data_IF_910345101136
#
_entry.id   IF_910345101136
#
_cell.length_a   1.000
_cell.length_b   1.000
_cell.length_c   1.000
_cell.angle_alpha   90.00
_cell.angle_beta   90.00
_cell.angle_gamma   90.00
#
_symmetry.space_group_name_H-M   'P 1'
#
loop_
_entity.id
_entity.type
_entity.pdbx_description
1 polymer ?
#
# COMPACT_ATOMS: atom_id res chain seq x y z
N UNK A 1 15.06 -7.84 17.87
CA UNK A 1 13.90 -7.79 18.08
C UNK A 1 12.88 -8.69 16.64
N UNK A 2 11.89 -9.62 17.22
CA UNK A 2 11.44 -10.43 16.21
C UNK A 2 9.95 -9.54 15.54
N UNK A 3 9.88 -9.12 14.48
CA UNK A 3 8.72 -8.96 14.43
C UNK A 3 7.84 -9.74 13.09
N UNK A 4 7.02 -9.65 13.29
CA UNK A 4 5.62 -10.62 12.28
C UNK A 4 5.00 -9.36 11.80
N UNK A 5 5.28 -8.99 10.15
CA UNK A 5 4.82 -8.46 9.47
C UNK A 5 3.46 -8.80 8.68
N UNK A 6 2.51 -8.15 8.36
CA UNK A 6 1.51 -8.10 7.37
C UNK A 6 1.44 -7.39 6.80
N UNK A 7 1.79 -7.85 4.76
CA UNK A 7 1.72 -7.06 3.97
C UNK A 7 0.82 -7.68 3.12
N UNK A 8 0.93 -6.98 2.00
CA UNK A 8 -0.81 -7.25 0.69
C UNK A 8 0.84 -7.71 -0.40
N UNK A 9 1.60 -6.99 -0.70
CA UNK A 9 2.31 -6.80 -1.89
C UNK A 9 3.68 -6.85 -1.92
N UNK A 10 4.50 -8.22 -1.82
CA UNK A 10 6.27 -7.98 -2.18
C UNK A 10 6.74 -9.12 -2.53
N UNK A 11 7.63 -9.24 -3.14
CA UNK A 11 8.59 -7.83 -3.48
C UNK A 11 7.83 -6.74 -4.38
N UNK A 12 8.61 -5.55 -4.50
CA UNK A 12 7.65 -4.98 -5.42
C UNK A 12 7.36 -5.21 -6.93
N UNK A 13 6.43 -4.63 -7.40
CA UNK A 13 6.31 -5.42 -8.91
C UNK A 13 5.75 -3.18 -9.53
N UNK A 14 6.04 -2.80 -8.97
CA UNK A 14 5.72 -1.04 -9.63
C UNK A 14 7.18 -0.38 -8.52
N UNK A 15 7.33 1.01 -9.88
CA UNK A 15 8.01 1.91 -9.14
C UNK A 15 7.26 2.71 -7.82
N UNK A 16 7.82 3.10 -6.99
CA UNK A 16 7.17 3.67 -5.75
C UNK A 16 5.79 2.52 -5.05
N UNK A 17 5.13 3.45 -4.12
CA UNK A 17 4.03 2.50 -3.98
C UNK A 17 4.50 1.67 -2.50
N UNK A 18 3.22 0.94 -1.88
CA UNK A 18 3.39 -0.06 -0.88
C UNK A 18 4.41 -0.86 -1.23
N UNK A 19 4.59 -1.99 -1.77
CA UNK A 19 5.55 -3.07 -2.33
C UNK A 19 7.12 -2.32 -2.22
N UNK A 20 7.23 -1.05 -3.00
CA UNK A 20 8.90 -0.18 -2.49
C UNK A 20 8.96 0.32 -1.29
N UNK A 21 8.14 0.92 -0.71
CA UNK A 21 8.29 1.22 0.94
C UNK A 21 8.63 -0.27 1.70
N UNK A 22 7.68 -1.43 1.85
CA UNK A 22 7.96 -2.11 2.67
C UNK A 22 9.18 -3.09 1.93
N UNK A 23 9.70 -2.97 1.05
CA UNK A 23 10.64 -3.68 0.38
C UNK A 23 12.08 -2.67 0.71
N UNK A 24 12.19 -1.76 1.08
CA UNK A 24 13.14 -0.49 1.37
C UNK A 24 13.32 -0.94 3.02
N UNK A 25 12.01 -0.57 3.49
CA UNK A 25 12.03 -0.73 4.67
C UNK A 25 12.67 -2.43 5.74
N UNK A 26 11.81 -3.13 4.95
CA UNK A 26 12.36 -4.57 5.84
C UNK A 26 13.82 -5.05 5.13
N UNK A 27 14.65 -4.27 4.23
CA UNK A 27 15.60 -4.53 3.85
C UNK A 27 16.73 -3.89 4.82
N UNK A 28 16.54 -2.73 5.21
CA UNK A 28 16.86 -1.45 6.22
C UNK A 28 16.80 -2.41 7.80
N UNK A 29 15.57 -2.50 8.32
CA UNK A 29 15.24 -3.13 9.49
C UNK A 29 16.20 -4.42 9.72
N UNK A 30 16.53 -5.64 8.41
CA UNK A 30 17.39 -6.71 8.43
C UNK A 30 18.54 -6.19 9.18
N UNK A 31 19.15 -5.15 8.01
CA UNK A 31 20.50 -4.74 8.49
C UNK A 31 20.74 -4.22 9.79
N UNK A 32 19.61 -4.04 10.23
CA UNK A 32 20.06 -3.58 11.64
C UNK A 32 19.53 -4.84 12.97
N UNK A 33 19.32 -5.73 12.16
CA UNK A 33 19.23 -6.97 13.39
C UNK A 33 17.70 -7.33 13.78
N UNK A 34 16.93 -6.74 12.99
CA UNK A 34 15.78 -7.18 13.49
C UNK A 34 15.33 -8.71 12.21
N UNK A 35 14.19 -9.71 12.82
CA UNK A 35 14.38 -10.82 12.75
C UNK A 35 12.74 -10.48 12.11
N UNK A 36 12.55 -10.88 10.77
CA UNK A 36 11.21 -10.39 10.40
C UNK A 36 10.63 -11.67 9.46
N UNK A 37 9.13 -11.85 10.17
CA UNK A 37 8.66 -12.39 9.26
C UNK A 37 7.61 -11.83 8.87
N UNK A 38 7.44 -11.70 7.08
CA UNK A 38 6.71 -11.23 6.67
C UNK A 38 5.55 -12.08 5.84
N UNK A 39 3.94 -12.18 6.56
CA UNK A 39 3.21 -12.55 5.86
C UNK A 39 1.95 -12.05 4.36
N UNK A 40 2.06 -12.95 3.44
CA UNK A 40 1.60 -12.32 2.47
C UNK A 40 0.61 -13.34 1.91
N UNK A 41 -0.29 -12.87 1.59
CA UNK A 41 -1.66 -13.62 1.03
C UNK A 41 -1.10 -14.85 0.02
N UNK A 42 -0.35 -14.76 -0.90
CA UNK A 42 0.01 -15.70 -1.32
C UNK A 42 1.49 -15.46 -1.90
N UNK A 43 2.49 -16.38 -1.42
CA UNK A 43 3.88 -16.17 -2.09
C UNK A 43 4.43 -16.73 -3.91
N UNK A 44 4.64 -16.08 -4.42
CA UNK A 44 4.40 -16.45 -6.21
C UNK A 44 6.30 -16.63 -6.26
N UNK A 45 6.67 -18.44 -6.34
CA UNK A 45 8.05 -18.55 -5.97
C UNK A 45 8.89 -18.00 -7.03
N UNK A 46 8.26 -17.86 -8.39
CA UNK A 46 9.27 -17.25 -9.21
C UNK A 46 9.65 -15.42 -9.69
N UNK A 47 9.41 -15.02 -8.40
CA UNK A 47 9.67 -13.14 -7.94
C UNK A 47 11.19 -13.28 -7.04
N UNK A 48 11.82 -14.24 -6.83
CA UNK A 48 12.74 -13.80 -5.92
C UNK A 48 12.52 -14.16 -4.65
N UNK A 49 13.30 -14.53 -3.92
CA UNK A 49 13.62 -14.68 -1.83
C UNK A 49 14.11 -13.60 -1.96
N UNK A 50 13.45 -12.99 -1.09
CA UNK A 50 13.72 -11.94 0.34
C UNK A 50 14.66 -12.93 0.76
N UNK A 51 15.98 -12.73 0.68
CA UNK A 51 16.89 -13.35 1.58
C UNK A 51 17.33 -13.13 3.04
N UNK A 52 17.00 -11.58 2.92
CA UNK A 52 16.91 -10.82 4.62
C UNK A 52 15.29 -11.15 5.11
N UNK A 53 14.52 -12.03 4.69
CA UNK A 53 13.64 -11.92 5.72
C UNK A 53 12.94 -13.21 5.81
N UNK A 54 12.11 -13.81 6.66
CA UNK A 54 11.13 -14.96 6.12
C UNK A 54 10.15 -15.24 5.61
N UNK A 55 9.76 -15.17 4.25
CA UNK A 55 8.37 -15.13 3.61
C UNK A 55 7.53 -16.39 4.17
N UNK A 56 6.06 -15.90 4.47
CA UNK A 56 5.51 -16.99 4.66
C UNK A 56 3.84 -16.33 4.13
N UNK A 57 3.25 -17.71 3.40
CA UNK A 57 2.37 -17.56 2.73
C UNK A 57 1.37 -17.53 3.82
N UNK A 58 0.19 -16.96 4.05
CA UNK A 58 -1.41 -17.07 4.87
C UNK A 58 -2.15 -18.40 3.94
N UNK A 59 -2.16 -18.15 2.53
CA UNK A 59 -3.10 -19.12 1.66
C UNK A 59 -2.58 -20.22 2.07
N UNK A 60 -3.14 -21.49 2.65
CA UNK A 60 -3.08 -23.04 2.82
C UNK A 60 -2.73 -22.97 4.79
N UNK A 61 -2.51 -21.86 5.49
CA UNK A 61 -3.05 -21.72 7.31
C UNK A 61 -3.35 -22.62 7.35
N UNK A 62 -3.70 -23.73 8.19
CA UNK A 62 -4.69 -24.44 8.80
C UNK A 62 -4.96 -23.79 10.06
N UNK A 63 -6.27 -23.64 10.47
CA UNK A 63 -7.19 -22.87 11.00
C UNK A 63 -7.82 -24.59 12.00
N UNK A 64 -7.54 -24.84 13.07
CA UNK A 64 -7.99 -25.38 14.45
C UNK A 64 -9.56 -24.42 14.90
N UNK A 65 -10.51 -25.80 15.36
CA UNK A 65 -11.90 -25.54 15.61
C UNK A 65 -11.69 -24.85 17.02
N UNK A 66 -10.52 -25.02 17.79
CA UNK A 66 -10.66 -24.38 19.26
C UNK A 66 -10.05 -22.60 18.86
N UNK A 67 -9.24 -22.75 17.53
CA UNK A 67 -8.82 -21.02 17.34
C UNK A 67 -9.93 -20.78 16.71
N UNK A 68 -11.13 -21.02 15.83
CA UNK A 68 -11.60 -20.32 15.47
C UNK A 68 -12.99 -19.53 16.71
N UNK A 69 -12.99 -20.80 17.72
CA UNK A 69 -13.79 -20.05 18.85
C UNK A 69 -13.28 -18.97 19.59
N UNK A 70 -11.87 -19.24 20.13
CA UNK A 70 -11.15 -17.41 20.06
C UNK A 70 -11.17 -16.39 19.09
N UNK A 71 -11.29 -16.85 17.87
CA UNK A 71 -11.45 -15.80 16.70
C UNK A 71 -12.91 -14.97 16.48
N UNK A 72 -13.67 -16.21 16.78
CA UNK A 72 -15.17 -15.27 17.20
C UNK A 72 -14.97 -14.43 17.87
N UNK A 73 -14.70 -14.87 19.38
CA UNK A 73 -14.36 -14.42 20.65
C UNK A 73 -13.55 -12.95 20.53
N UNK A 74 -12.58 -12.78 19.60
CA UNK A 74 -11.68 -11.98 19.49
C UNK A 74 -12.19 -10.92 18.53
N UNK A 75 -13.28 -10.91 17.35
CA UNK A 75 -13.49 -10.84 16.52
C UNK A 75 -14.95 -9.94 17.09
N UNK A 76 -15.97 -10.77 17.86
CA UNK A 76 -17.11 -9.55 18.64
C UNK A 76 -16.37 -8.45 19.66
N UNK A 77 -15.12 -8.57 20.76
CA UNK A 77 -14.32 -7.94 21.38
C UNK A 77 -13.76 -6.66 20.34
N UNK A 78 -13.43 -6.65 19.60
CA UNK A 78 -13.29 -6.17 18.16
C UNK A 78 -13.78 -5.21 17.85
N UNK A 79 -14.68 -5.56 16.96
CA UNK A 79 -16.08 -4.67 17.19
C UNK A 79 -16.90 -4.60 17.62
N UNK A 80 -17.04 -4.80 19.18
CA UNK A 80 -18.13 -4.00 19.96
C UNK A 80 -17.70 -2.83 20.54
N UNK A 81 -16.29 -2.20 20.50
CA UNK A 81 -15.99 -0.90 20.27
C UNK A 81 -16.04 0.28 19.24
N UNK A 82 -16.81 -0.01 18.15
CA UNK A 82 -16.65 0.68 16.98
C UNK A 82 -18.42 0.47 15.72
N UNK A 83 -18.35 -0.95 15.47
CA UNK A 83 -19.10 -1.11 14.84
C UNK A 83 -20.09 -2.03 15.26
N UNK A 84 -21.55 -1.95 15.07
CA UNK A 84 -22.60 -2.94 15.76
C UNK A 84 -22.77 -3.78 14.34
N UNK A 85 -21.65 -5.35 14.48
CA UNK A 85 -22.44 -6.08 13.60
C UNK A 85 -23.58 -6.71 14.18
N UNK A 86 -24.47 -6.61 13.58
CA UNK A 86 -25.85 -8.12 13.43
C UNK A 86 -25.69 -9.58 13.08
N UNK A 87 -25.00 -10.33 13.41
CA UNK A 87 -24.59 -11.18 12.51
C UNK A 87 -25.94 -11.76 12.38
N UNK A 88 -26.29 -12.02 11.18
CA UNK A 88 -27.42 -12.95 10.53
C UNK A 88 -27.02 -14.46 10.54
N UNK A 89 -27.05 -15.00 11.45
CA UNK A 89 -26.90 -16.74 11.28
C UNK A 89 -27.84 -17.02 9.84
N UNK A 90 -27.15 -17.28 8.91
CA UNK A 90 -27.09 -17.78 8.07
C UNK A 90 -27.05 -19.50 7.24
N UNK A 91 -27.37 -20.20 6.81
CA UNK A 91 -27.09 -21.36 6.48
C UNK A 91 -26.38 -21.49 4.97
N UNK A 92 -25.96 -20.18 4.74
CA UNK A 92 -25.19 -20.11 3.55
C UNK A 92 -23.74 -19.86 3.75
N UNK A 93 -23.02 -20.89 3.48
CA UNK A 93 -21.49 -21.00 3.20
C UNK A 93 -21.14 -21.06 1.62
N UNK A 94 -20.35 -20.59 1.62
CA UNK A 94 -19.91 -21.12 -0.15
C UNK A 94 -19.58 -22.74 -0.53
N UNK A 95 -19.87 -22.85 -1.79
CA UNK A 95 -20.09 -23.81 -2.17
C UNK A 95 -20.98 -25.14 -1.39
N UNK A 96 -22.10 -24.59 -0.92
CA UNK A 96 -22.57 -25.36 -0.84
C UNK A 96 -24.00 -25.67 -2.05
N UNK A 97 -23.97 -26.85 -2.69
CA UNK A 97 -24.88 -27.67 -3.32
C UNK A 97 -26.52 -27.57 -2.85
N UNK A 98 -27.44 -27.34 -3.43
CA UNK A 98 -28.89 -27.01 -3.33
C UNK A 98 -29.80 -27.99 -2.02
N UNK A 99 -28.74 -29.09 -2.24
CA UNK A 99 -29.12 -30.18 -1.39
C UNK A 99 -28.82 -29.85 0.21
N UNK A 100 -27.27 -29.83 0.01
CA UNK A 100 -26.62 -29.04 1.59
C UNK A 100 -27.10 -28.15 2.20
N UNK A 101 -27.40 -27.25 1.47
CA UNK A 101 -28.31 -25.66 2.14
C UNK A 101 -29.89 -26.02 2.49
N UNK A 102 -30.58 -27.00 2.34
CA UNK A 102 -31.77 -27.50 2.88
C UNK A 102 -31.49 -28.56 4.04
N UNK A 103 -30.34 -28.97 3.96
CA UNK A 103 -30.14 -29.61 5.47
C UNK A 103 -29.71 -28.85 6.31
N UNK A 104 -28.91 -27.64 6.31
CA UNK A 104 -28.53 -26.89 6.65
C UNK A 104 -29.70 -25.98 7.43
N UNK A 105 -30.79 -25.67 6.75
CA UNK A 105 -31.92 -24.76 6.79
C UNK A 105 -32.60 -25.82 7.80
N UNK A 106 -33.04 -26.86 7.57
CA UNK A 106 -33.41 -28.04 8.26
C UNK A 106 -33.25 -27.73 9.99
N UNK A 107 -31.69 -27.60 10.35
CA UNK A 107 -30.71 -27.85 11.38
C UNK A 107 -30.90 -26.45 12.05
N UNK A 108 -31.29 -25.36 11.18
CA UNK A 108 -31.02 -23.99 12.07
C UNK A 108 -33.38 -23.67 12.54
N UNK A 109 -34.25 -24.19 11.46
CA UNK A 109 -35.27 -24.16 11.94
C UNK A 109 -36.13 -24.90 13.26
N UNK A 110 -35.19 -25.78 13.48
CA UNK A 110 -35.82 -26.67 15.00
C UNK A 110 -37.25 -27.57 14.08
N UNK A 111 -37.54 -27.66 13.16
CA UNK A 111 -38.60 -28.39 12.71
C UNK A 111 -38.35 -29.76 11.67
N UNK A 112 -38.32 -30.36 11.98
CA UNK A 112 -38.74 -32.00 11.14
C UNK A 112 -39.86 -31.72 10.91
N UNK A 113 -40.04 -32.20 9.63
CA UNK A 113 -41.75 -32.00 9.12
C UNK A 113 -41.62 -33.39 8.79
N UNK A 114 -41.75 -34.24 9.81
CA UNK A 114 -42.37 -36.00 10.64
C UNK A 114 -41.85 -35.96 11.90
N UNK A 115 -42.84 -36.44 12.58
CA UNK A 115 -42.56 -36.42 14.02
C UNK A 115 -41.88 -37.84 14.10
N UNK A 116 -40.85 -37.50 14.71
CA UNK A 116 -39.91 -37.96 15.77
C UNK A 116 -38.66 -37.45 16.67
N UNK A 117 -38.90 -37.58 18.08
CA UNK A 117 -38.20 -37.52 18.96
C UNK A 117 -36.45 -37.34 18.64
N UNK A 118 -36.04 -37.00 18.65
CA UNK A 118 -34.43 -36.66 18.58
C UNK A 118 -33.77 -38.07 19.56
N UNK A 119 -33.06 -39.10 18.15
CA UNK A 119 -32.37 -40.01 18.96
C UNK A 119 -31.17 -39.18 18.05
N UNK A 120 -30.25 -39.44 18.90
CA UNK A 120 -28.86 -39.43 18.84
C UNK A 120 -28.22 -40.51 18.14
N UNK A 121 -28.28 -40.90 16.83
CA UNK A 121 -27.61 -41.86 16.38
C UNK A 121 -26.08 -42.16 16.31
N UNK A 122 -25.88 -43.36 16.94
CA UNK A 122 -24.90 -43.71 17.22
C UNK A 122 -23.84 -44.11 16.17
N UNK A 123 -22.73 -44.07 15.78
CA UNK A 123 -21.57 -44.59 14.95
C UNK A 123 -21.82 -45.96 14.55
N UNK A 124 -22.02 -46.15 13.66
CA UNK A 124 -21.68 -47.75 13.29
C UNK A 124 -19.99 -47.89 13.90
N UNK A 125 -19.59 -49.21 14.27
CA UNK A 125 -18.84 -49.44 14.98
C UNK A 125 -17.88 -50.22 13.87
N UNK A 126 -16.74 -49.95 13.58
CA UNK A 126 -15.73 -50.66 12.89
C UNK A 126 -14.30 -49.40 12.33
N UNK A 127 -13.94 -49.58 12.56
CA UNK A 127 -12.39 -48.72 12.72
C UNK A 127 -11.84 -47.69 12.79
N UNK A 128 -11.53 -47.94 14.25
CA UNK A 128 -9.92 -47.01 15.13
C UNK A 128 -10.63 -45.47 15.10
N UNK A 129 -10.68 -44.97 16.10
CA UNK A 129 -10.64 -43.56 16.45
C UNK A 129 -9.41 -43.06 16.55
N UNK A 130 -9.03 -41.99 15.16
CA UNK A 130 -8.22 -40.80 15.41
C UNK A 130 -9.26 -39.83 15.95
N UNK A 131 -8.58 -39.25 16.63
CA UNK A 131 -9.59 -37.53 16.99
C UNK A 131 -8.63 -36.67 16.50
N UNK A 132 -8.83 -36.96 14.95
CA UNK A 132 -7.87 -35.32 14.01
C UNK A 132 -9.37 -34.20 14.47
N UNK A 133 -8.25 -33.44 15.25
CA UNK A 133 -8.93 -31.80 15.29
C UNK A 133 -9.45 -31.61 13.81
N UNK A 134 -10.66 -30.95 13.79
CA UNK A 134 -11.11 -30.81 12.47
C UNK A 134 -10.58 -29.20 12.12
N UNK A 135 -9.66 -29.39 10.87
CA UNK A 135 -9.04 -27.70 10.61
C UNK A 135 -9.59 -27.84 9.46
N UNK A 136 -9.69 -26.42 8.99
CA UNK A 136 -9.90 -26.03 7.35
C UNK A 136 -8.84 -25.09 7.21
N UNK A 137 -9.24 -24.61 5.67
CA UNK A 137 -8.18 -23.52 5.04
C UNK A 137 -8.81 -22.68 4.14
N UNK A 138 -8.20 -21.69 3.51
CA UNK A 138 -8.67 -20.72 2.37
C UNK A 138 -7.54 -20.73 1.55
N UNK A 139 -8.03 -20.65 -0.03
CA UNK A 139 -6.89 -20.47 -0.61
C UNK A 139 -6.85 -18.97 -1.44
N UNK A 140 -5.79 -18.22 -1.20
CA UNK A 140 -5.83 -16.53 -1.62
C UNK A 140 -5.39 -16.28 -3.02
N UNK A 141 -6.15 -15.46 -3.60
CA UNK A 141 -5.15 -15.02 -4.66
C UNK A 141 -4.28 -14.32 -5.01
N UNK A 142 -4.65 -13.63 -3.83
CA UNK A 142 -3.62 -12.38 -3.77
C UNK A 142 -4.01 -10.81 -4.79
N UNK A 143 -4.96 -11.36 -5.39
CA UNK A 143 -5.50 -9.60 -6.34
C UNK A 143 -5.99 -8.61 -5.32
N UNK A 144 -5.95 -7.89 -6.79
CA UNK A 144 -7.27 -6.59 -6.34
C UNK A 144 -8.81 -6.62 -7.23
N UNK A 145 -9.32 -7.71 -6.92
CA UNK A 145 -10.24 -8.10 -7.91
C UNK A 145 -11.90 -7.32 -7.27
N UNK A 146 -12.76 -8.06 -7.60
CA UNK A 146 -14.44 -7.58 -6.99
C UNK A 146 -14.50 -8.27 -5.53
N UNK A 147 -13.62 -9.16 -5.55
CA UNK A 147 -13.88 -9.88 -3.90
C UNK A 147 -12.79 -9.41 -3.17
N UNK A 148 -12.36 -8.52 -3.23
CA UNK A 148 -11.22 -7.92 -2.41
C UNK A 148 -11.34 -7.79 -0.73
N UNK A 149 -12.71 -7.50 -0.60
CA UNK A 149 -13.36 -7.73 0.90
C UNK A 149 -13.31 -8.95 1.24
N UNK A 150 -13.70 -9.97 1.06
CA UNK A 150 -14.20 -11.16 1.04
C UNK A 150 -12.33 -11.96 1.22
N UNK A 151 -11.54 -11.72 0.47
CA UNK A 151 -9.84 -12.21 0.12
C UNK A 151 -9.20 -11.15 1.71
N UNK A 152 -9.63 -9.91 1.88
CA UNK A 152 -9.57 -9.52 3.56
C UNK A 152 -9.62 -10.04 4.48
N UNK A 153 -11.02 -10.18 4.49
CA UNK A 153 -11.39 -11.31 5.40
C UNK A 153 -10.55 -12.56 5.89
N UNK A 154 -10.61 -13.69 4.72
CA UNK A 154 -9.93 -14.82 4.36
C UNK A 154 -8.48 -14.77 4.85
N UNK A 155 -7.51 -13.82 4.49
CA UNK A 155 -6.45 -12.94 4.73
C UNK A 155 -6.37 -12.86 5.90
N UNK A 156 -7.14 -12.46 6.81
CA UNK A 156 -7.64 -11.71 7.94
C UNK A 156 -7.29 -13.18 9.09
N UNK A 157 -8.09 -13.90 8.64
CA UNK A 157 -7.84 -15.44 9.50
C UNK A 157 -7.07 -16.32 9.66
N UNK A 158 -6.33 -16.37 8.16
CA UNK A 158 -5.27 -17.39 7.62
C UNK A 158 -3.97 -16.60 8.64
N UNK A 159 -3.73 -15.53 8.69
CA UNK A 159 -2.72 -14.70 9.05
C UNK A 159 -2.73 -14.80 10.45
N UNK A 160 -4.00 -14.57 11.03
CA UNK A 160 -3.94 -14.63 12.34
C UNK A 160 -3.68 -16.05 13.27
N UNK A 161 -3.66 -17.14 12.55
CA UNK A 161 -3.73 -18.68 12.82
C UNK A 161 -2.17 -18.66 12.35
N UNK A 162 -1.73 -18.56 11.63
CA UNK A 162 0.04 -18.44 11.50
C UNK A 162 0.62 -17.47 12.53
N UNK A 163 -0.23 -16.53 12.99
CA UNK A 163 0.78 -16.06 14.27
C UNK A 163 0.54 -16.81 15.49
N UNK A 164 -0.41 -17.55 16.14
CA UNK A 164 -0.14 -18.19 17.03
C UNK A 164 0.76 -19.19 16.66
N UNK A 165 1.01 -19.39 15.84
CA UNK A 165 2.33 -20.33 15.19
C UNK A 165 3.55 -20.07 15.57
N UNK A 166 3.64 -18.82 15.29
CA UNK A 166 5.34 -17.99 15.49
C UNK A 166 5.55 -17.22 16.38
N UNK A 167 6.82 -17.14 16.72
CA UNK A 167 7.20 -16.65 18.10
C UNK A 167 8.19 -15.07 17.86
N UNK A 168 7.38 -14.10 17.96
CA UNK A 168 7.90 -12.42 17.88
C UNK A 168 7.33 -11.86 19.31
N UNK A 169 7.94 -10.47 18.43
CA UNK A 169 8.08 -9.86 19.69
C UNK A 169 7.10 -8.61 19.50
N UNK A 170 6.63 -8.36 18.14
CA UNK A 170 5.83 -6.87 18.30
C UNK A 170 5.24 -7.33 16.25
N UNK A 171 3.67 -6.87 16.65
CA UNK A 171 3.14 -6.85 15.54
C UNK A 171 3.18 -5.83 14.61
N UNK A 172 3.19 -5.57 12.89
CA UNK A 172 3.29 -4.65 11.87
C UNK A 172 2.62 -4.98 10.92
N UNK A 173 1.05 -4.10 10.69
CA UNK A 173 0.09 -4.47 9.49
C UNK A 173 0.51 -3.21 8.73
N UNK A 174 0.55 -3.28 7.23
CA UNK A 174 0.95 -2.06 6.63
C UNK A 174 -0.39 -1.97 5.81
N UNK A 175 -1.23 -0.62 5.91
CA UNK A 175 -2.55 -0.44 5.15
C UNK A 175 -3.31 -1.16 5.61
N UNK A 176 -5.01 -1.13 5.39
CA UNK A 176 -5.94 -1.28 5.75
C UNK A 176 -6.59 -2.64 5.33
N UNK A 177 -5.80 -3.27 3.97
CA UNK A 177 -6.47 -4.67 3.87
C UNK A 177 -5.60 -5.93 5.00
N UNK A 178 -4.85 -5.10 5.89
CA UNK A 178 -4.14 -5.74 6.53
C UNK A 178 -4.23 -5.70 8.02
N UNK A 179 -4.79 -4.62 8.39
CA UNK A 179 -5.70 -4.33 9.61
C UNK A 179 -6.08 -5.11 10.40
N UNK A 180 -7.44 -5.94 10.20
CA UNK A 180 -7.85 -6.81 10.42
C UNK A 180 -6.98 -8.00 10.71
N UNK A 181 -6.12 -8.18 10.23
CA UNK A 181 -4.98 -9.58 10.64
C UNK A 181 -4.53 -8.91 11.80
N UNK A 182 -3.88 -7.91 11.93
CA UNK A 182 -3.42 -7.25 12.85
C UNK A 182 -3.85 -7.17 14.22
N UNK A 183 -5.27 -6.89 13.54
CA UNK A 183 -6.38 -6.87 15.13
C UNK A 183 -6.47 -8.21 15.96
N UNK A 184 -6.81 -9.01 15.28
CA UNK A 184 -6.77 -10.59 15.44
C UNK A 184 -5.40 -11.30 15.85
N UNK A 185 -4.63 -10.87 15.48
CA UNK A 185 -2.86 -11.19 15.99
C UNK A 185 -2.44 -10.86 17.03
N UNK A 186 -2.67 -9.60 17.54
CA UNK A 186 -3.22 -9.01 19.07
C UNK A 186 -3.98 -9.46 20.09
N UNK A 187 -5.25 -9.54 19.71
CA UNK A 187 -6.05 -10.11 20.57
C UNK A 187 -5.65 -11.10 20.98
N UNK A 188 -5.06 -12.52 19.52
CA UNK A 188 -5.22 -13.85 19.94
C UNK A 188 -3.95 -13.87 20.70
N UNK A 189 -2.61 -13.22 20.63
CA UNK A 189 -1.40 -13.09 21.14
C UNK A 189 -1.12 -12.40 22.21
N UNK A 190 -1.59 -11.43 22.49
CA UNK A 190 -1.07 -10.38 23.28
C UNK A 190 -0.34 -9.28 22.91
N UNK A 191 0.49 -9.64 22.20
CA UNK A 191 1.67 -8.91 21.24
C UNK A 191 1.61 -7.52 20.90
N UNK A 192 2.41 -6.57 21.01
CA UNK A 192 1.79 -4.97 20.69
C UNK A 192 1.91 -5.00 19.09
N UNK A 193 0.97 -4.41 18.66
CA UNK A 193 0.23 -3.81 17.35
C UNK A 193 0.54 -2.38 16.99
N UNK A 194 1.66 -2.18 15.85
CA UNK A 194 1.80 -1.39 15.02
C UNK A 194 1.19 -1.21 13.74
N UNK A 195 0.41 -0.09 13.33
CA UNK A 195 -0.11 -0.35 11.89
C UNK A 195 0.29 1.07 11.09
N UNK A 196 0.75 0.62 10.37
CA UNK A 196 1.69 1.81 9.22
C UNK A 196 1.02 1.93 7.73
N UNK A 197 0.82 3.09 7.69
CA UNK A 197 -0.37 3.98 6.66
C UNK A 197 0.71 4.44 5.65
N UNK A 198 0.14 4.23 4.77
CA UNK A 198 0.91 4.24 2.91
C UNK A 198 -0.07 5.25 2.61
N UNK A 199 -1.37 4.75 2.22
CA UNK A 199 -2.50 5.73 2.11
C UNK A 199 -3.70 5.50 2.55
N UNK A 200 -4.38 6.37 2.81
CA UNK A 200 -5.61 6.53 3.26
C UNK A 200 -6.91 6.29 2.93
N UNK A 201 -8.10 6.52 2.74
CA UNK A 201 -9.09 6.44 1.70
C UNK A 201 -9.49 7.83 1.27
N UNK A 202 -9.34 8.76 2.17
CA UNK A 202 -9.65 9.96 2.04
C UNK A 202 -8.44 10.94 0.77
N UNK A 203 -7.17 9.74 1.06
CA UNK A 203 -6.12 10.28 -0.46
C UNK A 203 -6.96 9.92 -1.64
N UNK A 204 -7.62 8.97 -1.72
CA UNK A 204 -8.07 7.74 -3.08
C UNK A 204 -9.08 8.10 -3.29
N UNK A 205 -9.82 8.54 -2.36
CA UNK A 205 -11.39 9.44 -2.81
C UNK A 205 -11.18 10.57 -2.22
N UNK A 206 -10.72 11.35 -2.11
CA UNK A 206 -11.33 12.96 -1.48
C UNK A 206 -12.31 12.98 -0.51
N UNK A 207 -12.87 13.29 -1.01
CA UNK A 207 -14.86 13.39 -0.41
C UNK A 207 -15.42 12.30 -0.41
N UNK A 208 -15.41 11.60 -2.03
CA UNK A 208 -16.34 10.54 -1.42
C UNK A 208 -15.75 9.04 -1.48
N UNK A 209 -15.78 9.29 0.07
CA UNK A 209 -14.92 7.78 0.57
C UNK A 209 -15.86 7.16 0.70
N UNK A 210 -15.45 5.42 0.08
CA UNK A 210 -15.65 4.17 1.04
C UNK A 210 -16.13 3.75 2.03
N UNK A 211 -16.92 4.23 2.90
CA UNK A 211 -16.99 4.14 4.16
C UNK A 211 -16.52 2.68 4.75
N UNK A 212 -16.66 1.42 3.98
CA UNK A 212 -16.48 0.35 4.83
C UNK A 212 -15.17 0.36 4.79
N UNK A 213 -13.96 0.99 3.94
CA UNK A 213 -12.63 0.91 3.69
C UNK A 213 -12.07 2.22 4.81
N UNK A 214 -12.70 2.91 4.89
CA UNK A 214 -12.40 4.27 6.04
C UNK A 214 -12.83 3.54 7.51
N UNK A 215 -13.81 2.62 7.63
CA UNK A 215 -14.23 1.73 8.73
C UNK A 215 -13.36 1.15 9.34
N UNK A 216 -12.65 0.39 8.47
CA UNK A 216 -11.30 -0.83 8.54
C UNK A 216 -9.85 -0.09 9.03
N UNK A 217 -9.86 1.36 8.45
CA UNK A 217 -8.96 2.08 9.07
C UNK A 217 -8.73 2.63 10.41
N UNK A 218 -10.26 3.47 10.49
CA UNK A 218 -10.34 3.79 11.63
C UNK A 218 -10.14 2.34 12.58
N UNK A 219 -10.72 1.14 12.48
CA UNK A 219 -10.67 0.57 13.51
C UNK A 219 -9.09 0.19 13.63
N UNK A 220 -8.93 0.11 12.68
CA UNK A 220 -6.85 -0.99 12.69
C UNK A 220 -6.63 0.39 13.54
N UNK A 221 -6.04 1.85 13.31
CA UNK A 221 -5.71 2.38 13.93
C UNK A 221 -6.49 3.05 15.43
N UNK A 222 -7.21 2.70 16.00
CA UNK A 222 -7.82 2.64 17.14
C UNK A 222 -7.32 1.76 18.29
N UNK A 223 -7.22 0.43 17.17
CA UNK A 223 -7.09 -1.06 17.96
C UNK A 223 -5.37 -1.55 18.26
N UNK A 224 -5.06 -0.25 17.22
CA UNK A 224 -2.81 -0.13 17.28
C UNK A 224 -2.55 0.54 18.70
N UNK A 225 -1.35 0.10 19.36
CA UNK A 225 -0.85 0.77 20.14
C UNK A 225 -0.06 2.06 19.47
N UNK A 226 0.51 1.91 18.43
CA UNK A 226 1.42 3.25 17.58
C UNK A 226 0.49 3.04 16.08
N UNK A 227 0.23 4.06 15.68
CA UNK A 227 -0.08 4.22 14.19
C UNK A 227 1.71 5.20 13.61
N UNK A 228 1.90 4.42 12.78
CA UNK A 228 2.83 5.16 12.03
C UNK A 228 2.44 5.78 10.92
N UNK A 229 2.76 7.28 10.34
CA UNK A 229 2.22 7.99 8.88
C UNK A 229 3.85 7.95 8.53
N UNK A 230 3.64 7.63 7.56
CA UNK A 230 4.47 8.01 6.32
C UNK A 230 4.93 9.68 5.87
N UNK A 231 4.35 11.07 6.67
CA UNK A 231 4.63 11.78 6.23
C UNK A 231 3.57 12.72 7.45
N UNK A 232 3.76 14.16 8.09
CA UNK A 232 2.95 14.72 8.56
C UNK A 232 1.78 15.22 8.27
N UNK A 233 1.76 14.97 6.82
CA UNK A 233 0.52 15.66 6.00
C UNK A 233 -0.46 14.22 6.69
N UNK A 234 0.16 13.04 6.22
CA UNK A 234 -0.78 11.72 6.39
C UNK A 234 -1.01 11.47 8.05
N UNK A 235 -0.08 12.15 9.17
CA UNK A 235 -0.43 12.53 10.44
C UNK A 235 -1.78 13.57 10.81
N UNK A 236 -1.48 14.24 10.09
CA UNK A 236 -2.90 15.37 9.94
C UNK A 236 -4.23 14.94 9.46
N UNK A 237 -3.99 14.25 8.12
CA UNK A 237 -5.39 13.26 7.98
C UNK A 237 -6.17 12.59 9.17
N UNK A 238 -5.20 11.78 9.75
CA UNK A 238 -5.02 10.32 10.35
C UNK A 238 -5.94 11.08 12.03
N UNK A 239 -5.26 12.41 12.65
CA UNK A 239 -5.93 12.78 13.47
C UNK A 239 -6.91 13.35 13.22
N UNK A 240 -6.97 14.22 12.06
CA UNK A 240 -8.69 15.02 11.60
C UNK A 240 -9.88 14.65 11.42
N UNK A 241 -9.09 13.53 10.53
CA UNK A 241 -10.27 13.11 9.76
C UNK A 241 -11.08 12.08 10.04
N UNK A 242 -10.12 10.92 11.08
CA UNK A 242 -10.18 9.79 11.31
C UNK A 242 -10.38 10.07 13.07
N UNK A 243 -9.99 10.81 13.73
CA UNK A 243 -9.86 10.97 15.09
C UNK A 243 -9.11 10.29 15.84
N UNK A 244 -8.00 9.99 15.34
CA UNK A 244 -6.93 9.06 16.45
C UNK A 244 -6.06 10.09 16.86
N UNK A 245 -6.23 9.50 18.07
CA UNK A 245 -5.04 10.40 19.79
C UNK A 245 -4.10 11.09 18.77
N UNK A 246 -3.44 12.46 18.82
CA UNK A 246 -2.38 13.03 18.31
C UNK A 246 -1.05 11.96 19.00
N UNK A 247 -0.48 11.45 20.15
CA UNK A 247 0.37 10.92 20.83
C UNK A 247 0.30 9.80 20.28
N UNK A 248 -0.71 9.06 19.86
CA UNK A 248 -0.73 7.37 19.05
C UNK A 248 0.41 7.77 17.76
N UNK A 249 0.17 8.75 17.67
CA UNK A 249 0.57 9.01 15.13
C UNK A 249 1.97 9.29 15.44
N UNK A 250 2.50 8.63 14.93
CA UNK A 250 4.43 8.98 14.86
C UNK A 250 4.51 8.71 13.31
N UNK A 251 5.40 9.75 12.80
CA UNK A 251 6.07 10.14 11.64
C UNK A 251 6.62 9.00 11.29
N UNK A 252 7.28 8.72 10.12
CA UNK A 252 8.25 7.78 10.00
C UNK A 252 8.52 7.90 8.34
N UNK A 253 9.05 8.42 7.78
CA UNK A 253 9.18 9.18 6.47
C UNK A 253 9.99 7.91 5.44
N UNK A 254 9.21 7.78 4.59
CA UNK A 254 9.67 6.70 3.21
C UNK A 254 10.91 7.64 2.60
N UNK A 255 11.89 6.06 2.16
CA UNK A 255 12.98 6.79 1.18
C UNK A 255 13.47 6.16 0.52
N UNK A 256 14.38 6.00 -0.69
CA UNK A 256 14.81 5.37 -1.52
C UNK A 256 15.99 4.60 -1.87
N UNK A 257 16.47 3.81 -2.04
CA UNK A 257 17.87 3.04 -2.47
C UNK A 257 18.81 2.98 -3.77
N UNK A 258 19.65 3.27 -3.58
CA UNK A 258 20.64 3.83 -4.45
C UNK A 258 21.08 2.89 -5.29
N UNK A 259 21.34 1.74 -5.21
CA UNK A 259 21.37 0.50 -5.90
C UNK A 259 20.96 0.60 -7.26
N UNK A 260 20.54 1.07 -7.72
CA UNK A 260 19.45 1.10 -9.34
C UNK A 260 19.77 2.17 -10.70
N UNK A 261 20.48 3.25 -9.79
CA UNK A 261 20.55 4.18 -10.89
C UNK A 261 22.06 4.30 -11.35
N UNK A 262 22.75 3.29 -11.63
CA UNK A 262 23.96 3.09 -12.28
C UNK A 262 24.05 2.95 -13.63
N UNK A 263 23.03 2.71 -14.26
CA UNK A 263 22.62 2.00 -15.95
C UNK A 263 22.85 3.35 -16.56
N UNK A 264 23.52 3.73 -17.43
CA UNK A 264 23.50 4.47 -18.80
C UNK A 264 22.78 4.22 -19.76
N UNK A 265 21.80 5.14 -20.23
CA UNK A 265 20.51 4.95 -21.23
C UNK A 265 21.15 5.84 -22.07
N UNK A 266 21.79 5.64 -23.45
CA UNK A 266 21.84 7.06 -24.67
C UNK A 266 20.71 7.03 -24.92
N UNK A 267 19.92 8.47 -25.10
CA UNK A 267 19.38 8.93 -25.70
C UNK A 267 19.22 8.87 -27.35
N UNK A 268 18.15 8.47 -27.81
CA UNK A 268 17.53 8.29 -29.12
C UNK A 268 17.90 9.08 -29.85
N UNK A 269 19.07 9.08 -31.13
CA UNK A 269 18.94 10.44 -32.04
C UNK A 269 17.99 11.66 -32.25
N UNK A 270 16.68 10.90 -32.64
CA UNK A 270 15.29 11.52 -32.95
C UNK A 270 14.97 12.75 -32.13
N UNK A 271 15.14 11.84 -30.56
CA UNK A 271 14.75 12.98 -29.56
C UNK A 271 16.08 14.08 -28.75
N UNK A 272 17.04 13.76 -29.23
CA UNK A 272 18.12 14.33 -28.50
C UNK A 272 18.08 15.92 -28.62
N UNK A 273 17.94 16.54 -29.30
CA UNK A 273 17.77 17.68 -28.86
C UNK A 273 16.16 18.71 -28.55
N UNK A 274 15.51 17.57 -28.22
CA UNK A 274 14.02 18.07 -27.25
C UNK A 274 14.40 17.76 -26.02
N UNK A 275 13.50 18.90 -25.45
CA UNK A 275 13.34 18.65 -23.59
C UNK A 275 12.29 17.63 -23.23
N UNK A 276 12.58 16.81 -22.83
CA UNK A 276 11.30 15.80 -22.26
C UNK A 276 11.18 15.77 -20.51
N UNK A 277 9.49 16.24 -20.52
CA UNK A 277 9.16 15.93 -19.12
C UNK A 277 8.29 15.00 -18.99
N UNK A 278 8.48 14.48 -17.12
CA UNK A 278 7.69 13.41 -17.76
C UNK A 278 7.23 13.23 -16.34
N UNK A 279 5.86 13.08 -16.51
CA UNK A 279 4.36 12.13 -15.02
C UNK A 279 5.09 10.70 -15.29
N UNK A 280 5.17 10.30 -13.84
CA UNK A 280 5.46 8.90 -14.20
C UNK A 280 4.33 8.38 -12.71
N UNK A 281 3.37 7.66 -12.46
CA UNK A 281 2.54 7.16 -11.57
C UNK A 281 0.92 6.83 -12.05
N UNK A 282 0.28 6.45 -11.25
CA UNK A 282 -1.63 5.86 -12.03
C UNK A 282 -2.00 7.30 -12.44
N UNK A 283 -2.79 7.16 -13.70
CA UNK A 283 -3.20 7.86 -14.12
C UNK A 283 -5.15 8.28 -13.35
N UNK A 284 -5.04 8.15 -11.85
CA UNK A 284 -6.25 8.89 -11.56
C UNK A 284 -6.00 10.28 -10.97
N UNK A 285 -7.14 10.21 -10.03
CA UNK A 285 -7.62 11.84 -9.90
C UNK A 285 -6.36 12.48 -8.76
N UNK A 286 -6.22 11.62 -8.17
CA UNK A 286 -5.53 11.82 -6.98
C UNK A 286 -3.78 12.40 -7.07
N UNK A 287 -3.37 11.45 -8.07
CA UNK A 287 -2.29 11.80 -8.95
C UNK A 287 -2.09 13.03 -10.08
N UNK A 288 -3.42 13.45 -9.99
CA UNK A 288 -3.18 14.91 -10.52
C UNK A 288 -2.91 15.00 -12.19
N UNK A 289 -3.48 13.99 -12.96
CA UNK A 289 -2.60 13.68 -14.53
C UNK A 289 -3.57 15.17 -15.42
N UNK A 290 -4.93 15.47 -14.99
CA UNK A 290 -5.13 16.75 -15.91
C UNK A 290 -4.26 18.04 -15.37
N UNK A 291 -3.97 18.25 -14.53
CA UNK A 291 -3.10 19.47 -14.10
C UNK A 291 -2.03 19.33 -14.64
N UNK A 292 -1.37 18.61 -15.46
CA UNK A 292 0.07 18.06 -16.03
C UNK A 292 -0.33 18.10 -17.21
N UNK A 293 -1.38 17.65 -17.82
CA UNK A 293 -2.08 18.13 -18.97
C UNK A 293 -2.29 19.59 -19.81
N UNK A 294 -2.62 20.28 -18.70
CA UNK A 294 -2.90 21.46 -18.45
C UNK A 294 -1.63 22.81 -18.57
N UNK A 295 -0.84 22.06 -17.78
CA UNK A 295 0.71 22.94 -17.68
C UNK A 295 1.49 22.96 -19.18
N UNK A 296 1.51 21.29 -19.53
CA UNK A 296 1.64 21.26 -20.98
C UNK A 296 1.19 21.88 -21.87
N UNK A 297 0.29 22.14 -21.87
CA UNK A 297 -0.65 23.00 -23.32
C UNK A 297 0.68 24.36 -22.88
N UNK A 298 0.49 24.79 -21.94
CA UNK A 298 0.66 26.47 -21.51
C UNK A 298 2.18 26.15 -22.01
N UNK A 299 3.02 25.06 -21.43
CA UNK A 299 4.42 25.23 -21.68
C UNK A 299 4.55 24.92 -23.78
N UNK A 300 3.93 24.65 -23.81
CA UNK A 300 3.77 23.81 -25.29
C UNK A 300 3.60 25.31 -26.29
N UNK A 301 3.08 26.11 -25.39
CA UNK A 301 3.05 27.70 -26.18
C UNK A 301 3.91 28.77 -25.84
N UNK A 302 4.67 28.40 -25.27
CA UNK A 302 6.29 29.24 -24.79
C UNK A 302 7.61 28.47 -25.15
N UNK A 303 7.24 27.11 -25.54
CA UNK A 303 8.66 25.96 -26.19
C UNK A 303 7.59 25.18 -26.76
N UNK A 304 7.71 25.14 -28.14
CA UNK A 304 7.17 24.27 -28.55
C UNK A 304 7.97 22.85 -29.18
N UNK A 305 9.12 22.79 -28.72
CA UNK A 305 10.04 22.16 -29.38
C UNK A 305 10.34 20.83 -28.01
N UNK A 306 9.23 20.82 -26.81
CA UNK A 306 9.43 20.26 -26.07
C UNK A 306 8.56 18.75 -26.19
N UNK A 307 8.91 17.44 -25.15
CA UNK A 307 8.09 16.39 -25.81
C UNK A 307 7.57 16.03 -24.05
N UNK A 308 5.98 16.28 -23.77
CA UNK A 308 5.46 15.52 -22.35
C UNK A 308 5.21 14.00 -22.06
N UNK A 309 5.74 13.00 -21.32
CA UNK A 309 5.73 11.80 -21.20
C UNK A 309 4.67 11.92 -20.19
N UNK A 310 3.54 11.20 -20.20
CA UNK A 310 2.70 10.14 -19.00
C UNK A 310 2.93 8.68 -19.27
N UNK A 311 3.41 8.49 -18.14
CA UNK A 311 3.61 7.01 -18.30
C UNK A 311 2.58 6.36 -16.80
N UNK A 312 2.07 5.59 -16.80
CA UNK A 312 1.12 4.94 -16.00
C UNK A 312 -0.14 4.46 -16.82
N UNK A 313 -1.19 3.78 -15.96
CA UNK A 313 -2.26 3.70 -16.06
C UNK A 313 -3.12 3.98 -15.31
N UNK A 314 -4.77 4.40 -15.67
CA UNK A 314 -5.52 4.78 -14.85
C UNK A 314 -6.99 5.01 -15.55
N UNK A 315 -8.13 5.24 -14.13
CA UNK A 315 -9.36 5.45 -15.42
C UNK A 315 -9.61 6.49 -16.10
N UNK A 316 -8.37 7.68 -15.52
CA UNK A 316 -8.37 9.22 -16.75
C UNK A 316 -8.04 8.55 -18.18
N UNK A 317 -7.22 7.73 -18.15
CA UNK A 317 -6.81 7.17 -20.05
C UNK A 317 -7.91 8.11 -20.75
N UNK A 318 -8.46 6.98 -20.74
CA UNK A 318 -9.38 7.35 -22.08
C UNK A 318 -9.82 9.26 -22.16
N UNK A 319 -10.48 9.31 -20.71
CA UNK A 319 -10.20 11.33 -21.11
C UNK A 319 -9.81 11.94 -21.36
N UNK A 320 -8.32 11.66 -20.92
CA UNK A 320 -6.77 12.44 -21.48
C UNK A 320 -6.48 12.65 -22.97
N UNK A 321 -6.89 11.08 -23.18
CA UNK A 321 -6.08 11.08 -24.66
C UNK A 321 -7.22 11.73 -25.79
N UNK A 322 -8.46 11.50 -25.23
CA UNK A 322 -9.33 12.49 -25.99
C UNK A 322 -9.25 14.19 -25.91
N UNK A 323 -9.07 13.84 -24.60
CA UNK A 323 -8.59 15.93 -24.54
C UNK A 323 -7.03 16.22 -25.01
N UNK A 324 -6.20 15.93 -24.97
CA UNK A 324 -4.89 16.02 -25.81
C UNK A 324 -5.48 15.99 -27.41
N UNK A 325 -6.00 15.11 -27.79
CA UNK A 325 -6.44 14.75 -29.49
C UNK A 325 -7.34 16.35 -29.95
N UNK A 326 -8.02 16.90 -28.95
CA UNK A 326 -8.88 18.58 -28.89
C UNK A 326 -7.90 19.56 -28.54
N UNK A 327 -6.89 19.32 -27.72
CA UNK A 327 -5.65 20.49 -27.86
C UNK A 327 -5.16 20.36 -28.84
N UNK A 328 -5.10 19.75 -29.82
CA UNK A 328 -3.96 19.27 -31.00
C UNK A 328 -2.03 19.12 -30.59
N UNK A 329 -2.60 18.47 -29.27
CA UNK A 329 -1.08 17.84 -28.51
C UNK A 329 -0.58 16.54 -28.94
N UNK A 330 -1.08 16.08 -30.09
CA UNK A 330 -0.92 14.73 -30.06
C UNK A 330 0.73 14.19 -30.46
N UNK A 331 1.65 15.57 -31.19
CA UNK A 331 3.40 15.28 -31.74
C UNK A 331 3.78 15.56 -30.48
N UNK A 332 3.55 16.01 -29.54
CA UNK A 332 4.32 16.30 -28.05
C UNK A 332 3.66 15.86 -27.03
N UNK A 333 2.72 15.27 -26.70
CA UNK A 333 2.39 14.62 -25.83
C UNK A 333 2.31 13.43 -25.90
N UNK A 334 2.76 12.41 -25.29
CA UNK A 334 2.74 11.03 -25.31
C UNK A 334 2.47 9.94 -24.35
N UNK A 335 1.34 9.08 -24.53
CA UNK A 335 0.86 8.25 -23.46
C UNK A 335 2.18 6.95 -23.38
N UNK A 336 2.55 7.00 -22.20
CA UNK A 336 3.68 5.66 -22.32
C UNK A 336 3.12 4.39 -22.08
N UNK A 337 2.34 4.41 -21.18
CA UNK A 337 1.61 3.09 -20.46
C UNK A 337 2.48 2.78 -19.48
N UNK A 338 1.60 1.45 -18.96
CA UNK A 338 2.37 1.10 -17.59
C UNK A 338 3.59 0.54 -17.85
N UNK A 339 4.22 1.18 -17.19
CA UNK A 339 6.44 0.74 -17.47
C UNK A 339 6.11 0.03 -16.05
N UNK A 340 7.63 -1.03 -16.30
CA UNK A 340 7.86 -1.91 -15.30
C UNK A 340 9.48 -1.94 -14.74
N UNK A 341 10.28 -2.12 -14.19
CA UNK A 341 11.74 -2.16 -14.22
C UNK A 341 12.38 -1.19 -15.00
N UNK A 342 13.39 -1.81 -15.63
CA UNK A 342 14.21 -1.38 -16.64
C UNK A 342 13.67 -0.11 -17.49
N UNK A 343 12.12 -0.25 -17.90
CA UNK A 343 11.56 0.70 -18.47
C UNK A 343 11.70 2.03 -17.83
N UNK A 344 11.64 2.04 -16.63
CA UNK A 344 11.21 2.84 -15.62
C UNK A 344 12.27 3.71 -15.05
N UNK A 345 13.55 3.11 -15.21
CA UNK A 345 14.65 3.94 -14.99
C UNK A 345 14.97 4.28 -16.53
N UNK A 346 15.36 3.54 -17.48
CA UNK A 346 14.66 4.15 -18.96
C UNK A 346 14.86 5.23 -19.21
N UNK A 347 13.16 5.84 -18.72
CA UNK A 347 12.15 6.65 -18.65
C UNK A 347 13.45 7.72 -17.83
N UNK A 348 13.32 7.53 -16.41
CA UNK A 348 13.87 8.95 -15.72
C UNK A 348 15.01 9.34 -16.07
N UNK A 349 15.99 8.77 -16.62
CA UNK A 349 17.60 8.51 -17.24
C UNK A 349 17.05 9.22 -18.63
N UNK A 350 16.36 9.42 -19.14
CA UNK A 350 15.77 10.06 -20.77
C UNK A 350 14.79 11.32 -20.09
N UNK A 351 14.91 11.86 -18.97
CA UNK A 351 14.08 12.76 -18.46
C UNK A 351 15.20 14.02 -18.17
N UNK A 352 14.57 15.31 -18.50
CA UNK A 352 15.12 16.85 -18.01
C UNK A 352 14.38 17.29 -17.32
N UNK A 353 13.37 16.82 -17.21
CA UNK A 353 11.96 17.25 -15.32
C UNK A 353 11.00 16.37 -15.08
N UNK A 354 10.80 16.10 -14.01
CA UNK A 354 9.73 15.06 -13.16
C UNK A 354 9.30 16.00 -12.87
N UNK A 355 7.74 15.82 -12.99
CA UNK A 355 6.46 16.47 -12.48
C UNK A 355 5.85 15.55 -11.68
N UNK A 356 5.32 16.03 -10.41
CA UNK A 356 4.55 15.24 -9.71
C UNK A 356 3.26 16.31 -9.44
N UNK A 357 2.43 16.67 -9.81
CA UNK A 357 0.80 17.36 -9.73
C UNK A 357 -0.15 16.98 -8.73
N UNK A 358 0.59 15.57 -7.53
CA UNK A 358 -0.86 15.30 -6.88
C UNK A 358 -1.76 16.03 -6.11
N UNK A 359 -2.70 16.02 -6.36
CA UNK A 359 -3.79 16.74 -5.42
C UNK A 359 -3.84 16.02 -4.09
N UNK A 360 -3.70 14.79 -4.11
CA UNK A 360 -3.23 14.25 -2.79
C UNK A 360 -2.10 13.18 -2.63
N UNK A 361 -0.72 13.23 -2.03
CA UNK A 361 0.71 12.54 -2.37
C UNK A 361 0.83 12.38 -0.64
N UNK A 362 0.60 11.06 -0.10
CA UNK A 362 1.04 10.57 1.41
C UNK A 362 2.40 10.44 1.42
N UNK A 363 2.87 10.18 0.72
CA UNK A 363 4.65 10.46 0.40
C UNK A 363 4.99 10.59 -0.52
N UNK A 364 4.92 10.15 -1.69
CA UNK A 364 5.27 10.07 -3.03
C UNK A 364 7.11 9.42 -3.08
N UNK A 365 7.32 8.01 -3.08
CA UNK A 365 8.61 7.51 -3.61
C UNK A 365 8.75 8.37 -5.16
N UNK A 366 8.73 7.95 -5.98
CA UNK A 366 8.69 8.80 -7.38
C UNK A 366 9.92 9.57 -7.46
N UNK A 367 9.61 10.89 -7.30
CA UNK A 367 10.38 12.04 -7.04
C UNK A 367 11.57 11.22 -6.50
N UNK A 368 11.90 10.70 -5.61
CA UNK A 368 13.13 9.92 -4.97
C UNK A 368 13.73 9.57 -6.18
N UNK A 369 12.97 8.82 -6.69
CA UNK A 369 13.52 7.83 -7.65
C UNK A 369 13.79 8.39 -8.69
N UNK A 370 13.57 9.51 -9.46
CA UNK A 370 13.77 10.58 -10.48
C UNK A 370 15.44 11.40 -9.71
N UNK A 371 15.31 11.39 -9.16
CA UNK A 371 16.46 12.35 -8.49
C UNK A 371 17.42 11.40 -8.34
N UNK A 372 17.44 9.84 -8.25
CA UNK A 372 18.57 9.24 -8.27
C UNK A 372 19.11 9.07 -9.92
N UNK A 373 18.56 9.52 -10.82
CA UNK A 373 19.24 9.93 -12.09
C UNK A 373 19.30 11.06 -12.57
N UNK A 374 19.56 12.13 -11.33
CA UNK A 374 20.30 13.42 -11.41
C UNK A 374 18.73 14.06 -12.56
N UNK A 375 17.67 13.82 -12.14
CA UNK A 375 16.49 14.33 -12.74
C UNK A 375 16.13 15.43 -11.60
N UNK A 376 16.32 16.77 -12.30
CA UNK A 376 15.26 18.36 -11.48
C UNK A 376 14.21 17.44 -11.19
N UNK A 377 13.17 17.72 -10.03
CA UNK A 377 11.88 17.29 -9.37
C UNK A 377 10.67 18.88 -9.42
N UNK A 378 9.42 18.79 -10.19
CA UNK A 378 8.52 19.75 -9.87
C UNK A 378 7.15 18.94 -8.96
N UNK A 379 7.16 19.20 -7.76
CA UNK A 379 5.96 19.00 -6.87
C UNK A 379 4.96 19.56 -6.74
N UNK A 380 3.74 19.00 -6.37
CA UNK A 380 2.78 19.63 -5.75
C UNK A 380 3.03 19.30 -4.21
N UNK A 381 2.85 21.09 -3.16
CA UNK A 381 3.07 21.24 -2.27
C UNK A 381 2.08 20.37 -1.20
N UNK A 382 1.26 19.55 -1.74
CA UNK A 382 0.39 18.62 -0.91
C UNK A 382 0.73 17.48 -1.23
N UNK A 383 2.46 16.96 -0.76
CA UNK A 383 2.85 15.76 -1.50
C UNK A 383 3.66 15.40 0.43
N UNK A 384 3.51 14.06 0.93
CA UNK A 384 4.58 13.79 2.15
C UNK A 384 5.96 14.27 1.83
N UNK A 385 6.53 14.08 0.42
CA UNK A 385 7.78 14.02 0.08
C UNK A 385 8.43 15.77 0.14
N UNK A 386 7.62 16.63 -0.04
CA UNK A 386 7.47 17.68 0.42
C UNK A 386 8.36 18.07 1.00
N UNK A 387 8.17 17.45 2.76
CA UNK A 387 9.10 18.03 3.92
C UNK A 387 10.10 17.41 3.98
N UNK A 388 10.62 16.58 3.27
CA UNK A 388 12.15 15.89 3.16
C UNK A 388 12.83 16.42 1.85
N UNK A 389 11.85 17.40 1.08
CA UNK A 389 12.93 17.94 0.18
C UNK A 389 12.76 19.56 -0.28
N UNK A 390 13.87 20.06 0.31
CA UNK A 390 13.96 21.84 0.54
C UNK A 390 14.20 22.76 -0.82
N UNK A 391 14.81 21.62 -1.36
CA UNK A 391 15.54 21.93 -2.75
C UNK A 391 14.82 21.89 -3.72
N UNK A 392 14.00 21.24 -4.20
CA UNK A 392 13.22 20.96 -4.89
C UNK A 392 11.74 22.36 -5.59
N UNK A 393 11.76 22.08 -6.54
CA UNK A 393 10.72 23.09 -7.01
C UNK A 393 9.20 22.78 -6.62
N UNK A 394 8.85 23.31 -5.80
CA UNK A 394 7.16 23.25 -5.53
C UNK A 394 5.84 23.91 -6.21
N UNK A 395 4.78 23.47 -6.56
CA UNK A 395 3.31 24.31 -6.99
C UNK A 395 2.82 24.05 -6.13
N UNK A 396 1.38 24.56 -6.16
CA UNK A 396 0.41 24.32 -5.45
C UNK A 396 -0.03 23.58 -7.31
N UNK A 397 -0.87 22.76 -6.80
CA UNK A 397 -1.39 21.36 -7.83
C UNK A 397 -2.74 21.96 -8.53
N UNK A 398 -3.15 23.23 -8.57
CA UNK A 398 -4.42 24.26 -8.93
C UNK A 398 -3.45 24.94 -9.44
N UNK A 399 -2.53 25.36 -9.51
CA UNK A 399 -2.16 26.30 -9.63
C UNK A 399 -1.11 26.15 -11.37
N UNK A 400 -1.93 25.50 -12.77
CA UNK A 400 -1.33 24.91 -13.81
C UNK A 400 -0.60 25.89 -14.54
N UNK A 401 -0.75 27.45 -14.07
CA UNK A 401 0.42 28.64 -14.42
C UNK A 401 1.60 29.03 -14.02
N UNK A 402 1.74 28.85 -12.67
CA UNK A 402 3.01 28.85 -11.43
C UNK A 402 3.69 27.26 -11.88
N UNK A 403 3.03 26.10 -12.59
CA UNK A 403 3.41 25.04 -12.68
C UNK A 403 4.20 25.51 -14.13
N UNK A 404 3.55 25.48 -14.95
CA UNK A 404 4.28 25.92 -16.45
C UNK A 404 5.33 26.57 -16.35
N UNK A 405 5.17 28.04 -15.66
CA UNK A 405 6.37 29.11 -15.83
C UNK A 405 7.80 28.19 -14.92
N UNK A 406 7.73 27.71 -13.89
CA UNK A 406 8.52 26.66 -13.17
C UNK A 406 9.08 25.58 -14.29
N UNK A 407 8.57 24.77 -15.19
CA UNK A 407 8.83 24.03 -16.01
C UNK A 407 9.47 24.77 -16.98
N UNK A 408 9.11 25.93 -17.54
CA UNK A 408 9.51 26.82 -18.43
C UNK A 408 11.01 27.33 -18.24
N UNK A 409 10.86 27.95 -16.59
CA UNK A 409 12.03 27.93 -16.04
C UNK A 409 13.64 26.97 -16.16
N UNK A 410 13.22 25.62 -16.13
CA UNK A 410 14.00 24.66 -15.65
C UNK A 410 14.31 24.17 -17.08
N UNK A 411 13.33 24.31 -18.07
CA UNK A 411 13.75 23.79 -19.38
C UNK A 411 14.88 25.13 -20.13
N UNK A 412 14.41 26.25 -19.90
CA UNK A 412 15.02 27.85 -20.46
C UNK A 412 16.71 27.05 -20.11
N UNK A 413 16.85 27.36 -18.35
CA UNK A 413 18.25 27.83 -17.73
C UNK A 413 18.63 26.44 -17.26
N UNK A 414 19.66 25.94 -18.16
CA UNK A 414 20.49 24.78 -17.42
C UNK A 414 20.96 25.22 -16.79
N UNK A 415 21.42 26.42 -15.89
CA UNK A 415 22.05 26.54 -14.57
C UNK A 415 21.50 26.27 -13.61
N UNK A 416 20.34 26.71 -13.76
CA UNK A 416 18.78 26.31 -12.96
C UNK A 416 18.61 25.20 -12.41
N UNK A 417 18.68 24.39 -13.59
CA UNK A 417 18.38 22.68 -13.63
C UNK A 417 19.73 22.16 -12.96
N UNK A 418 20.99 22.18 -13.04
CA UNK A 418 22.18 21.69 -12.96
C UNK A 418 22.32 22.25 -11.24
N UNK A 419 21.68 23.50 -10.57
CA UNK A 419 21.94 23.77 -9.18
C UNK A 419 20.60 22.70 -8.74
N UNK A 420 19.48 22.64 -8.68
CA UNK A 420 18.59 21.53 -8.99
C UNK A 420 18.79 20.44 -8.23
N UNK A 421 19.85 19.78 -9.11
CA UNK A 421 20.51 18.39 -9.19
C UNK A 421 21.13 18.36 -8.50
N UNK A 422 22.67 19.74 -8.24
CA UNK A 422 23.57 19.50 -7.05
C UNK A 422 22.66 19.00 -5.74
N UNK A 423 21.44 20.12 -5.22
CA UNK A 423 21.10 20.48 -3.99
C UNK A 423 20.28 18.99 -3.93
N UNK A 424 19.11 18.13 -4.66
CA UNK A 424 18.90 17.36 -4.45
C UNK A 424 19.56 15.78 -3.91
N UNK A 425 20.84 16.07 -4.96
CA UNK A 425 22.05 15.10 -4.32
C UNK A 425 22.47 15.17 -2.91
N UNK A 426 22.64 16.49 -2.44
CA UNK A 426 22.50 16.86 -1.11
C UNK A 426 21.74 15.94 -0.18
N UNK A 427 20.88 16.21 -0.67
CA UNK A 427 19.47 16.07 0.20
C UNK A 427 19.01 14.56 0.19
N UNK A 428 19.58 13.77 -0.87
CA UNK A 428 19.83 12.69 -0.67
C UNK A 428 20.51 11.70 0.03
N UNK A 429 21.24 12.58 0.45
CA UNK A 429 22.36 11.66 1.60
C UNK A 429 21.76 11.47 2.75
N UNK A 430 20.49 12.12 3.44
CA UNK A 430 20.13 11.99 4.36
C UNK A 430 18.96 11.17 4.58
N UNK A 431 18.25 11.17 3.32
CA UNK A 431 16.75 10.52 2.83
C UNK A 431 16.99 8.88 2.88
N UNK A 432 17.14 8.09 3.45
CA UNK A 432 17.82 6.79 3.63
C UNK A 432 16.79 6.00 4.47
N UNK A 433 16.66 4.81 4.34
CA UNK A 433 16.04 3.42 4.69
C UNK A 433 16.54 3.38 6.13
N UNK A 434 17.96 3.87 6.46
CA UNK A 434 18.36 3.18 7.59
C UNK A 434 18.05 4.05 8.37
N UNK A 435 17.33 5.02 8.18
CA UNK A 435 17.09 6.23 9.50
C UNK A 435 15.70 5.75 9.60
N UNK A 436 14.86 5.37 9.07
CA UNK A 436 13.70 5.23 9.36
C UNK A 436 13.24 3.70 9.59
N UNK A 437 14.34 2.68 9.73
CA UNK A 437 14.13 1.45 10.61
C UNK A 437 14.90 1.84 12.22
N UNK A 438 15.63 2.65 12.21
CA UNK A 438 16.19 3.03 13.17
C UNK A 438 14.70 4.11 14.09
N UNK A 439 14.17 4.24 13.49
CA UNK A 439 12.95 5.38 13.98
C UNK A 439 12.02 3.80 14.31
N UNK A 440 11.71 3.45 13.73
CA UNK A 440 10.69 1.88 13.53
C UNK A 440 11.10 0.74 14.59
N UNK A 441 12.35 0.56 14.54
CA UNK A 441 13.08 -0.14 16.10
C UNK A 441 12.76 0.57 17.48
N UNK A 442 13.21 2.18 17.68
CA UNK A 442 12.65 2.20 18.36
C UNK A 442 10.94 2.72 19.08
N UNK A 443 10.39 2.65 18.18
CA UNK A 443 9.28 2.31 17.89
C UNK A 443 8.88 0.75 19.26
N UNK A 444 9.72 -0.40 18.29
CA UNK A 444 9.24 -1.50 18.41
C UNK A 444 9.64 -1.68 20.08
N UNK A 445 10.97 -0.85 20.40
CA UNK A 445 11.37 -1.27 21.66
C UNK A 445 10.71 -1.09 22.43
N UNK A 446 10.09 0.59 22.03
CA UNK A 446 9.40 1.00 23.21
C UNK A 446 7.90 0.16 23.12
N UNK A 447 7.16 -0.11 22.75
CA UNK A 447 5.59 -0.50 22.83
C UNK A 447 6.00 -1.88 23.74
N UNK A 448 6.96 -2.77 23.46
CA UNK A 448 7.57 -4.30 23.91
C UNK A 448 7.87 -3.87 25.28
N UNK A 449 8.30 -2.92 25.78
CA UNK A 449 8.99 -2.99 26.88
C UNK A 449 8.27 -1.82 27.80
N UNK A 450 7.48 -1.11 27.06
CA UNK A 450 6.31 -0.31 27.97
C UNK A 450 5.12 -0.82 28.65
N UNK A 451 5.09 -2.39 29.01
CA UNK A 451 4.11 -3.55 29.42
C UNK A 451 4.56 -4.61 30.54
N UNK A 452 5.69 -3.70 31.23
CA UNK A 452 6.43 -4.63 32.82
C UNK A 452 5.18 -3.93 33.41
#
# INVERSE_FOLDING_TARGET
MRVLMFGWEFPPHISGGLGTACFGMTQALARRGAEIIFVLPRIDDSKGKGEFLRLRSASGTPITEDLVQRMDWAQQEVWRNGIRCLPVDSPLMPYLTPQDYVGALGRLSGRTCAGEPYRLMQHPAGEEESRQSRSFTYTLQGGYGPSLMDEVLRYSRLSAALAVQEDFDVIHAHDWMTYPAGMLAKTLTGKPLVVHIHATEYDRSGCDINEQVAGIERAGMLAADVVVAVSRLTRKTVIERYGIPPEKVMVVHNAVARHEAQRHYPIPPRIRHEKRVLFLGRVTFQKGPEYFMEAARLVLQKIPNVRFFMAGSGDMLPRLIRRAGQLRMGSRFHFAGFLQGEEVDRMFALSDLYVMPSVSEPFGITPLEAMLYDVPVLLSRQSGVSEVLDHALKADFWDTRDMADKICAVLRYPCLAAELVKNCREEMKSIRWENAADQLLAIYHNVHGGRS
#
